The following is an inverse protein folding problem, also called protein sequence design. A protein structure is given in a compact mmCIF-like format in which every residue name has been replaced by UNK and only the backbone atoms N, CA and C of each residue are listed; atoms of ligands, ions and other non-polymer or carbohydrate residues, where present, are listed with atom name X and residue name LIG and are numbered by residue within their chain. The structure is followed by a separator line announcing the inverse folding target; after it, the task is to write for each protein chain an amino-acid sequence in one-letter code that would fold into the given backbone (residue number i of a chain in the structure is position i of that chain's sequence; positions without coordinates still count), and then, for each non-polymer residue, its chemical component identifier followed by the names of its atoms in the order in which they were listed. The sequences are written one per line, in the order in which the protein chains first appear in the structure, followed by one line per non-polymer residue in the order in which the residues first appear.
data_IF_315787250464
#
_entry.id   IF_315787250464
#
_cell.length_a   1.000
_cell.length_b   1.000
_cell.length_c   1.000
_cell.angle_alpha   90.00
_cell.angle_beta   90.00
_cell.angle_gamma   90.00
#
_symmetry.space_group_name_H-M   'P 1'
#
loop_
_entity.id
_entity.type
_entity.pdbx_description
1 polymer ?
#
# COMPACT_ATOMS: atom_id res chain seq x y z
N UNK A 1 8.85 -8.06 3.45
CA UNK A 1 8.41 -7.41 1.71
C UNK A 1 8.14 -6.37 1.06
N UNK A 2 7.69 -6.70 -0.30
CA UNK A 2 7.99 -5.33 -1.12
C UNK A 2 7.01 -5.91 -1.99
N UNK A 3 6.45 -4.95 -2.85
CA UNK A 3 5.24 -4.97 -3.88
C UNK A 3 5.39 -3.54 -4.62
N UNK A 4 6.18 -4.05 -5.47
CA UNK A 4 6.33 -2.42 -6.74
C UNK A 4 5.35 -2.39 -7.83
N UNK A 5 5.68 -1.31 -8.81
CA UNK A 5 5.15 -1.52 -9.86
C UNK A 5 5.98 -1.30 -11.15
N UNK A 6 6.20 -1.40 -12.18
CA UNK A 6 6.84 -0.87 -13.49
C UNK A 6 5.51 -1.09 -14.68
N UNK A 7 6.26 0.10 -15.59
CA UNK A 7 5.50 0.28 -16.97
C UNK A 7 6.12 -0.46 -18.02
N UNK A 8 5.84 -1.17 -18.37
CA UNK A 8 6.86 -1.10 -19.72
C UNK A 8 6.37 -0.53 -20.95
N UNK A 9 7.37 0.01 -21.79
CA UNK A 9 6.84 1.43 -22.74
C UNK A 9 6.73 0.35 -24.25
N UNK A 10 5.25 1.24 -24.50
CA UNK A 10 4.85 0.40 -26.10
C UNK A 10 5.95 1.60 -26.77
N UNK A 11 5.77 1.17 -28.26
CA UNK A 11 6.53 1.87 -29.05
C UNK A 11 6.19 2.90 -29.02
N UNK A 12 7.29 4.47 -29.04
CA UNK A 12 6.96 5.60 -29.01
C UNK A 12 6.83 6.01 -27.78
N UNK A 13 6.38 5.59 -26.51
CA UNK A 13 6.32 6.06 -25.24
C UNK A 13 7.37 6.13 -25.02
N UNK A 14 7.80 7.54 -23.77
CA UNK A 14 8.88 7.63 -23.05
C UNK A 14 8.62 7.56 -21.66
N UNK A 15 7.64 8.04 -20.95
CA UNK A 15 6.98 7.84 -19.56
C UNK A 15 5.41 6.59 -19.53
N UNK A 16 5.21 6.49 -18.34
CA UNK A 16 3.90 5.88 -18.29
C UNK A 16 2.66 6.67 -18.54
N UNK A 17 1.60 6.28 -18.97
CA UNK A 17 0.55 6.93 -19.16
C UNK A 17 0.05 8.17 -17.74
N UNK A 18 -0.60 8.56 -17.87
CA UNK A 18 -1.16 10.09 -16.80
C UNK A 18 -1.93 9.26 -16.24
N UNK A 19 -2.97 8.35 -16.76
CA UNK A 19 -3.94 7.95 -15.92
C UNK A 19 -3.30 6.62 -15.10
N UNK A 20 -2.55 6.17 -15.20
CA UNK A 20 -1.38 5.17 -14.74
C UNK A 20 -1.18 5.31 -13.15
N UNK A 21 -0.55 6.54 -13.91
CA UNK A 21 0.58 7.88 -12.80
C UNK A 21 -0.60 8.60 -11.50
N UNK A 22 -1.73 8.73 -11.86
CA UNK A 22 -2.56 9.65 -11.14
C UNK A 22 -3.30 7.91 -10.12
N UNK A 23 -3.82 7.25 -10.70
CA UNK A 23 -3.98 5.73 -10.17
C UNK A 23 -2.80 5.02 -9.04
N UNK A 24 -1.93 5.76 -9.01
CA UNK A 24 -0.63 4.90 -8.64
C UNK A 24 -0.50 5.95 -7.07
N UNK A 25 -0.89 7.26 -7.32
CA UNK A 25 -0.66 8.52 -6.34
C UNK A 25 -1.56 8.16 -5.33
N UNK A 26 -3.01 7.86 -5.90
CA UNK A 26 -4.13 7.53 -5.19
C UNK A 26 -3.84 6.39 -3.96
N UNK A 27 -2.77 5.29 -4.64
CA UNK A 27 -2.08 4.25 -3.61
C UNK A 27 -1.14 4.43 -2.64
N UNK A 28 -0.31 6.22 -3.11
CA UNK A 28 0.57 6.23 -1.81
C UNK A 28 0.18 7.05 -1.23
N UNK A 29 -1.29 7.56 -1.74
CA UNK A 29 -1.76 8.31 -0.69
C UNK A 29 -2.43 7.24 0.24
N UNK A 30 -2.95 6.35 0.44
CA UNK A 30 -3.30 5.42 1.22
C UNK A 30 -2.24 5.34 2.03
N UNK A 31 -1.22 4.69 1.28
CA UNK A 31 0.44 4.67 2.78
C UNK A 31 0.48 5.31 3.07
N UNK A 32 0.43 7.08 2.86
CA UNK A 32 0.43 7.96 3.85
C UNK A 32 -0.87 8.19 5.07
N UNK A 33 -2.18 7.81 4.28
CA UNK A 33 -3.09 7.69 5.33
C UNK A 33 -2.91 6.80 6.55
N UNK A 34 -2.58 5.34 6.32
CA UNK A 34 -2.34 4.51 6.71
C UNK A 34 -1.21 4.64 7.70
N UNK A 35 -0.05 5.17 7.55
CA UNK A 35 1.47 5.09 8.37
C UNK A 35 0.99 6.30 9.26
N UNK A 36 0.03 7.70 8.77
CA UNK A 36 -0.46 8.48 9.69
C UNK A 36 -1.08 8.03 11.03
N UNK A 37 -2.06 6.85 10.81
CA UNK A 37 -2.72 6.63 11.40
C UNK A 37 -2.37 5.44 12.77
N UNK A 38 -0.93 5.32 12.34
CA UNK A 38 -0.10 4.70 13.30
C UNK A 38 -0.13 5.25 14.68
N UNK A 39 -0.62 4.42 15.73
CA UNK A 39 -0.34 5.01 17.36
C UNK A 39 -0.24 4.10 18.05
N UNK A 40 0.69 4.62 18.98
CA UNK A 40 0.77 3.17 20.26
C UNK A 40 -0.39 2.89 20.61
N UNK A 41 -0.48 1.45 21.69
CA UNK A 41 -1.58 1.59 22.49
C UNK A 41 -2.77 1.08 21.39
N UNK A 42 -2.97 1.57 19.92
CA UNK A 42 -3.66 1.39 19.89
C UNK A 42 -4.39 0.09 19.25
N UNK A 43 -5.29 -1.07 19.01
CA UNK A 43 -5.25 -1.90 18.24
C UNK A 43 -5.48 -1.63 16.97
N UNK A 44 -5.04 -2.81 16.36
CA UNK A 44 -4.75 -2.78 14.27
C UNK A 44 -6.36 -2.32 13.79
N UNK A 45 -7.41 -2.71 14.50
CA UNK A 45 -8.92 -2.35 14.29
C UNK A 45 -9.33 -1.12 14.44
N UNK A 46 -8.76 -0.55 15.04
CA UNK A 46 -8.84 1.01 15.58
C UNK A 46 -7.78 1.58 14.35
N UNK A 47 -6.49 1.36 14.31
CA UNK A 47 -5.79 2.03 13.40
C UNK A 47 -7.08 1.39 11.71
N UNK A 48 -7.19 0.63 11.32
CA UNK A 48 -7.57 0.19 10.00
C UNK A 48 -9.08 1.09 9.98
N UNK A 49 -9.93 0.95 11.56
CA UNK A 49 -10.94 1.66 10.48
C UNK A 49 -11.04 3.45 10.98
N UNK A 50 -9.90 4.46 11.41
CA UNK A 50 -9.18 5.58 11.25
C UNK A 50 -8.66 6.07 10.03
N UNK A 51 -7.71 4.67 9.29
CA UNK A 51 -7.59 4.85 7.94
C UNK A 51 -8.59 4.84 6.48
N UNK A 52 -9.33 3.78 6.88
CA UNK A 52 -10.52 3.78 5.70
C UNK A 52 -11.31 4.74 6.00
N UNK A 53 -11.52 5.53 7.08
CA UNK A 53 -12.86 6.13 7.72
C UNK A 53 -12.05 7.88 6.47
N UNK A 54 -10.75 7.64 6.74
CA UNK A 54 -10.00 8.99 6.09
C UNK A 54 -9.78 8.73 4.79
N UNK A 55 -9.59 7.33 3.88
CA UNK A 55 -9.39 6.91 2.45
C UNK A 55 -11.43 7.75 1.86
N UNK A 56 -11.79 7.29 2.59
CA UNK A 56 -13.23 7.21 2.05
C UNK A 56 -13.62 8.56 2.03
N UNK A 57 -13.66 10.00 3.19
CA UNK A 57 -12.91 10.88 3.42
C UNK A 57 -12.59 11.85 1.98
N UNK A 58 -11.39 11.29 1.25
CA UNK A 58 -10.88 11.49 0.13
C UNK A 58 -11.41 10.86 -1.10
N UNK A 59 -12.30 10.00 -0.89
CA UNK A 59 -12.97 9.28 -2.39
C UNK A 59 -12.16 8.36 -2.91
N UNK A 60 -11.41 7.88 -1.95
CA UNK A 60 -10.43 6.72 -2.46
C UNK A 60 -11.32 5.51 -1.73
N UNK A 61 -11.03 4.55 -2.99
CA UNK A 61 -11.69 3.06 -2.61
C UNK A 61 -10.37 2.22 -2.06
N UNK A 62 -10.09 1.92 -1.09
CA UNK A 62 -8.74 1.83 -0.44
C UNK A 62 -9.29 -0.17 -0.01
N UNK A 63 -7.93 -1.01 0.29
CA UNK A 63 -7.97 -2.12 0.95
C UNK A 63 -6.94 -2.23 1.63
N UNK A 64 -6.59 -2.53 2.78
CA UNK A 64 -5.41 -2.88 4.11
C UNK A 64 -4.86 -3.92 4.36
N UNK A 65 -3.88 -4.07 4.03
CA UNK A 65 -3.65 -5.53 5.08
C UNK A 65 -2.27 -5.88 5.11
N UNK A 66 -1.84 -4.69 6.56
CA UNK A 66 -0.89 -5.15 7.05
C UNK A 66 -0.46 -5.53 8.64
N UNK A 67 0.40 -6.28 8.44
CA UNK A 67 1.12 -6.80 9.41
C UNK A 67 2.13 -6.59 10.15
N UNK A 68 2.70 -7.09 11.09
CA UNK A 68 3.97 -7.19 11.41
C UNK A 68 5.00 -7.81 10.75
N UNK A 69 6.32 -7.73 10.69
CA UNK A 69 7.06 -8.37 10.01
C UNK A 69 8.01 -9.07 10.57
N UNK A 70 8.38 -10.75 10.18
CA UNK A 70 9.33 -11.25 11.06
C UNK A 70 10.31 -11.94 9.92
N UNK A 71 10.96 -13.05 9.96
CA UNK A 71 11.98 -13.65 9.64
C UNK A 71 11.70 -14.41 8.38
N UNK A 72 9.81 -14.98 8.02
CA UNK A 72 9.38 -15.77 7.39
C UNK A 72 8.33 -14.29 6.50
N UNK A 73 8.68 -13.53 6.61
CA UNK A 73 7.37 -12.03 6.02
C UNK A 73 6.60 -11.48 6.97
N UNK A 74 6.29 -12.77 8.14
CA UNK A 74 5.39 -12.57 8.86
C UNK A 74 5.24 -12.59 10.34
N UNK A 75 5.11 -12.02 11.59
CA UNK A 75 5.58 -11.76 12.89
C UNK A 75 4.18 -11.59 13.64
N UNK A 76 4.13 -12.51 14.58
CA UNK A 76 3.26 -11.88 15.60
C UNK A 76 2.96 -10.80 16.36
N UNK A 77 2.11 -10.63 16.18
CA UNK A 77 1.31 -8.63 16.56
C UNK A 77 0.09 -8.53 15.75
N UNK A 78 -0.60 -7.04 16.14
CA UNK A 78 -1.54 -6.79 15.50
C UNK A 78 -1.59 -6.64 14.08
N UNK A 79 -2.65 -7.12 13.42
CA UNK A 79 -3.04 -6.96 12.16
C UNK A 79 -3.68 -5.85 11.65
N UNK A 80 -3.82 -5.54 10.75
CA UNK A 80 -4.08 -4.03 10.40
C UNK A 80 -4.98 -4.72 9.26
N UNK A 81 -6.48 -5.10 9.10
CA UNK A 81 -7.20 -5.73 7.63
C UNK A 81 -6.49 -7.02 7.31
N UNK A 82 -7.43 -7.23 6.74
CA UNK A 82 -7.38 -8.76 5.70
C UNK A 82 -8.23 -8.58 4.49
N UNK A 83 -7.41 -9.14 3.38
CA UNK A 83 -7.88 -8.76 2.24
C UNK A 83 -9.56 -8.98 1.99
N UNK A 84 -10.45 -9.52 2.99
CA UNK A 84 -11.68 -10.07 2.89
C UNK A 84 -12.04 -9.27 4.15
N UNK A 85 -11.44 -8.73 5.26
CA UNK A 85 -11.99 -7.93 6.55
C UNK A 85 -11.44 -7.09 6.38
N UNK A 86 -12.06 -5.92 5.90
CA UNK A 86 -11.88 -4.42 5.92
C UNK A 86 -13.08 -4.12 7.15
N UNK A 87 -13.87 -4.50 7.66
CA UNK A 87 -14.34 -3.88 8.86
C UNK A 87 -13.65 -4.14 10.28
N UNK A 88 -13.09 -5.11 10.38
CA UNK A 88 -12.57 -5.92 11.62
C UNK A 88 -11.66 -6.88 11.21
N UNK A 89 -10.57 -7.26 12.44
CA UNK A 89 -9.81 -8.30 12.45
C UNK A 89 -10.40 -9.07 13.59
N UNK A 90 -11.15 -9.72 14.18
CA UNK A 90 -11.52 -10.46 15.73
C UNK A 90 -10.09 -11.24 16.08
N UNK A 91 -9.74 -10.70 16.97
CA UNK A 91 -8.23 -11.26 17.75
C UNK A 91 -7.35 -11.14 17.40
N UNK A 92 -6.72 -11.41 15.78
CA UNK A 92 -5.66 -10.45 15.05
C UNK A 92 -5.42 -8.63 15.12
N UNK A 93 -6.86 -8.53 15.27
CA UNK A 93 -6.75 -6.68 15.05
C UNK A 93 -6.69 -6.26 16.45
N UNK A 94 -6.97 -7.10 17.43
CA UNK A 94 -7.28 -6.72 18.97
C UNK A 94 -6.21 -6.22 19.42
N UNK A 95 -5.17 -6.61 19.07
CA UNK A 95 -4.05 -6.12 19.96
C UNK A 95 -3.50 -5.15 19.87
N UNK A 96 -2.69 -3.87 20.54
CA UNK A 96 -2.37 -3.44 20.55
C UNK A 96 -0.95 -3.06 19.70
N UNK A 97 -0.72 -1.69 19.04
CA UNK A 97 0.92 -1.61 18.59
C UNK A 97 1.37 -0.85 19.48
N UNK A 98 2.77 -1.81 19.43
CA UNK A 98 4.03 -1.60 20.00
C UNK A 98 5.34 -0.23 19.34
N UNK A 99 5.82 0.43 20.37
CA UNK A 99 6.94 0.75 19.84
C UNK A 99 7.97 -0.18 19.47
N UNK A 100 8.81 0.51 18.46
CA UNK A 100 10.06 -0.67 18.19
C UNK A 100 9.46 -1.87 17.25
N UNK A 101 8.07 -1.62 16.26
CA UNK A 101 7.91 -2.88 16.08
C UNK A 101 8.36 -2.64 14.16
N UNK A 102 8.62 -3.64 13.37
CA UNK A 102 8.37 -3.48 11.95
C UNK A 102 7.35 -3.80 11.45
N UNK A 103 6.65 -4.01 9.87
CA UNK A 103 5.37 -3.67 9.32
C UNK A 103 5.71 -3.37 8.36
N UNK A 104 5.40 -4.81 7.39
CA UNK A 104 5.15 -4.86 5.94
C UNK A 104 3.58 -4.05 5.81
N UNK A 105 3.55 -2.84 5.40
CA UNK A 105 2.60 -1.57 4.85
C UNK A 105 1.73 -1.96 3.38
N UNK A 106 1.11 -2.91 3.78
CA UNK A 106 0.72 -3.30 2.57
C UNK A 106 -0.57 -3.28 2.73
N UNK A 107 -1.12 -3.20 0.87
CA UNK A 107 -2.59 -2.28 1.00
C UNK A 107 -2.70 -1.98 -0.24
N UNK A 108 -4.21 -1.43 -0.81
CA UNK A 108 -4.20 -1.06 -2.24
C UNK A 108 -5.32 -0.36 -2.63
N UNK A 109 -5.38 0.50 -3.60
CA UNK A 109 -6.22 1.51 -3.93
C UNK A 109 -6.81 1.10 -5.33
N UNK A 110 -7.99 1.13 -5.44
CA UNK A 110 -9.34 0.33 -6.40
C UNK A 110 -9.37 1.88 -7.42
N UNK A 111 -8.84 1.67 -8.79
CA UNK A 111 -9.10 3.04 -9.42
C UNK A 111 -9.48 2.65 -11.02
N UNK A 112 -11.09 3.63 -11.39
CA UNK A 112 -11.60 2.54 -12.88
C UNK A 112 -11.26 3.62 -13.59
N UNK A 113 -10.56 3.19 -14.47
CA UNK A 113 -9.83 3.54 -15.77
C UNK A 113 -11.00 3.71 -17.52
N UNK A 114 -11.23 4.76 -17.61
CA UNK A 114 -11.68 4.75 -18.69
C UNK A 114 -11.14 4.56 -19.61
N UNK A 115 -10.02 4.26 -20.24
CA UNK A 115 -9.31 4.19 -21.50
C UNK A 115 -8.95 2.62 -21.00
N UNK A 116 -9.10 1.82 -20.25
CA UNK A 116 -9.67 0.53 -20.22
C UNK A 116 -10.57 -0.51 -20.14
N UNK A 117 -11.65 0.35 -19.73
CA UNK A 117 -13.03 0.49 -19.13
C UNK A 117 -13.24 -0.65 -18.15
N UNK A 118 -12.44 -0.43 -16.95
CA UNK A 118 -12.08 -1.39 -15.96
C UNK A 118 -11.77 -0.98 -14.63
N UNK A 119 -12.39 -1.47 -13.36
CA UNK A 119 -11.84 -1.07 -12.55
C UNK A 119 -10.42 -1.79 -12.43
N UNK A 120 -8.74 -1.25 -11.76
CA UNK A 120 -8.18 -1.98 -11.58
C UNK A 120 -7.25 -1.61 -10.02
N UNK A 121 -6.68 -2.06 -9.64
CA UNK A 121 -6.21 -2.21 -8.65
C UNK A 121 -4.85 -1.81 -8.43
N UNK A 122 -4.04 -0.79 -7.71
CA UNK A 122 -2.76 -0.31 -7.64
C UNK A 122 -1.96 -1.14 -6.03
N UNK A 123 -1.51 -2.63 -6.11
CA UNK A 123 -1.27 -3.24 -4.62
C UNK A 123 -0.25 -2.29 -4.73
N UNK A 124 0.65 -2.64 -3.20
CA UNK A 124 1.66 -1.72 -3.05
C UNK A 124 1.59 -2.49 -1.35
N UNK A 125 3.37 -2.69 -0.90
CA UNK A 125 3.92 -3.16 0.18
C UNK A 125 5.43 -2.88 -0.01
N UNK A 126 5.46 -2.28 1.52
CA UNK A 126 6.63 -1.52 1.66
C UNK A 126 7.24 -1.80 3.30
N UNK A 127 8.33 -2.16 3.00
CA UNK A 127 8.89 -2.14 4.87
C UNK A 127 8.71 -0.90 5.58
N UNK A 128 8.20 -1.03 6.44
CA UNK A 128 8.34 0.39 7.79
C UNK A 128 8.51 -0.13 9.12
N UNK A 129 9.36 0.59 9.86
CA UNK A 129 9.68 0.80 11.07
C UNK A 129 8.61 2.04 12.28
N UNK A 130 7.83 1.47 13.08
CA UNK A 130 7.10 2.38 13.97
C UNK A 130 8.11 2.12 15.08
N UNK A 131 8.36 3.57 15.66
CA UNK A 131 9.26 4.01 16.90
C UNK A 131 8.44 4.36 17.72
N UNK A 132 6.62 4.18 17.53
CA UNK A 132 6.00 4.65 18.62
C UNK A 132 5.47 6.00 18.38
N UNK A 133 5.70 6.46 17.87
CA UNK A 133 5.45 8.41 17.37
C UNK A 133 5.22 8.20 15.70
N UNK A 134 6.39 7.95 14.81
CA UNK A 134 6.41 7.89 13.89
C UNK A 134 6.33 6.50 12.92
N UNK A 135 5.78 6.35 12.07
CA UNK A 135 6.23 5.31 11.00
C UNK A 135 7.30 5.81 9.57
N UNK A 136 9.12 4.81 9.78
CA UNK A 136 9.28 5.63 8.58
C UNK A 136 9.85 4.08 8.01
N UNK A 137 9.83 4.51 6.49
CA UNK A 137 10.48 3.23 5.64
C UNK A 137 11.67 2.86 5.51
N UNK A 138 12.02 1.52 5.78
CA UNK A 138 13.09 0.69 5.90
C UNK A 138 14.09 0.94 4.55
N UNK A 139 14.04 1.06 3.14
CA UNK A 139 14.27 1.15 2.38
C UNK A 139 14.14 2.14 1.69
N UNK A 140 12.62 3.19 1.96
CA UNK A 140 12.58 3.89 1.14
C UNK A 140 10.82 3.53 0.66
N UNK A 141 10.15 3.69 -0.46
CA UNK A 141 8.97 3.47 -0.55
C UNK A 141 9.22 4.13 -2.02
N UNK A 142 8.09 3.04 -2.68
CA UNK A 142 8.75 3.90 -4.01
C UNK A 142 7.55 5.00 -4.46
N UNK A 143 7.78 6.09 -5.06
CA UNK A 143 6.91 7.21 -5.12
C UNK A 143 7.10 7.50 -6.97
N UNK A 144 7.23 6.81 -7.76
CA UNK A 144 6.77 6.50 -9.30
C UNK A 144 6.84 5.35 -9.73
N UNK A 145 6.70 4.76 -10.96
CA UNK A 145 6.02 3.86 -11.24
C UNK A 145 7.67 3.71 -12.23
N UNK A 146 7.93 2.41 -12.23
CA UNK A 146 9.45 2.25 -12.86
C UNK A 146 9.27 2.13 -14.53
N UNK A 147 10.32 2.87 -15.30
CA UNK A 147 10.26 3.08 -16.25
C UNK A 147 11.00 1.32 -17.17
N UNK A 148 10.39 0.50 -17.60
CA UNK A 148 11.19 -0.62 -18.79
C UNK A 148 11.42 -0.49 -19.88
N UNK A 149 12.02 0.50 -20.52
CA UNK A 149 12.52 0.52 -22.17
C UNK A 149 12.24 -0.38 -22.70
N UNK A 150 11.43 -0.45 -23.86
CA UNK A 150 11.31 -1.60 -25.02
C UNK A 150 12.18 -1.61 -25.61
N UNK A 151 13.33 -2.44 -25.97
CA UNK A 151 13.89 -2.79 -26.66
C UNK A 151 13.58 -3.12 -28.06
N UNK A 152 12.85 -2.61 -29.45
CA UNK A 152 12.91 -3.06 -30.10
C UNK A 152 14.08 -4.08 -30.96
N UNK A 153 14.33 -5.10 -30.98
CA UNK A 153 14.98 -5.79 -31.47
C UNK A 153 14.58 -5.87 -32.95
N UNK A 154 15.72 -5.29 -33.76
CA UNK A 154 15.56 -5.48 -35.21
C UNK A 154 14.95 -6.96 -35.77
N UNK A 155 13.67 -6.81 -36.49
CA UNK A 155 13.21 -7.80 -37.13
C UNK A 155 14.69 -8.55 -37.76
N UNK A 156 14.90 -9.84 -37.45
CA UNK A 156 15.45 -10.96 -38.09
C UNK A 156 14.84 -11.29 -39.25
#
# INVERSE_FOLDING_TARGET
DTQQHAYVLRPGENSAPDYLKEAFKKANRVQDILTSSFKEGASGNEILKAALDQCKAEDIKAAIYTHPLGYHGHAAGPTIGLWDRQSSVPGQGDYPLYKSTAYAIELNAATYLEEWNKEIRIMLEEDAFFDGKNVRYIDGRQTEIMIIPRKLYPNK
#
